data_IF_816507710567
#
_entry.id   IF_816507710567
#
_cell.length_a   1.000
_cell.length_b   1.000
_cell.length_c   1.000
_cell.angle_alpha   90.00
_cell.angle_beta   90.00
_cell.angle_gamma   90.00
#
_symmetry.space_group_name_H-M   'P 1'
#
loop_
_entity.id
_entity.type
_entity.pdbx_description
1 polymer ?
#
# COMPACT_ATOMS: atom_id res chain seq x y z
N UNK A 1 -9.79 -12.71 30.48
CA UNK A 1 -8.54 -11.71 30.51
C UNK A 1 -8.71 -11.00 29.15
N UNK A 2 -7.99 -9.71 28.32
CA UNK A 2 -7.57 -9.41 27.45
C UNK A 2 -6.55 -10.49 26.49
N UNK A 3 -7.19 -10.52 25.36
CA UNK A 3 -6.40 -11.05 24.08
C UNK A 3 -5.29 -9.99 24.13
N UNK A 4 -3.99 -11.24 23.92
CA UNK A 4 -2.19 -10.47 23.62
C UNK A 4 -1.87 -11.23 22.64
N UNK A 5 -1.53 -10.27 21.44
CA UNK A 5 -1.26 -11.30 20.32
C UNK A 5 0.75 -10.90 20.81
N UNK A 6 0.83 -12.28 20.65
CA UNK A 6 2.78 -12.24 20.89
C UNK A 6 3.79 -11.93 19.56
N UNK A 7 3.02 -11.38 18.61
CA UNK A 7 3.79 -10.69 17.57
C UNK A 7 3.28 -9.27 17.62
N UNK A 8 2.42 -8.29 18.47
CA UNK A 8 2.51 -7.35 17.74
C UNK A 8 3.32 -6.32 17.17
N UNK A 9 4.34 -6.33 17.86
CA UNK A 9 5.66 -5.92 17.57
C UNK A 9 6.13 -6.42 16.25
N UNK A 10 6.23 -7.23 15.47
CA UNK A 10 6.14 -7.28 14.34
C UNK A 10 5.36 -6.97 12.93
N UNK A 11 3.98 -6.94 13.33
CA UNK A 11 2.85 -6.54 13.09
C UNK A 11 3.19 -5.11 12.40
N UNK A 12 3.53 -4.06 13.90
CA UNK A 12 3.72 -3.06 13.85
C UNK A 12 4.63 -2.76 12.99
N UNK A 13 5.88 -3.25 12.91
CA UNK A 13 7.00 -3.24 12.11
C UNK A 13 6.50 -3.27 10.51
N UNK A 14 5.78 -4.22 10.11
CA UNK A 14 5.78 -5.18 8.60
C UNK A 14 4.62 -3.48 8.48
N UNK A 15 3.60 -2.92 9.11
CA UNK A 15 2.61 -1.95 8.53
C UNK A 15 3.67 -0.94 8.67
N UNK A 16 4.71 -0.06 9.60
CA UNK A 16 5.73 0.84 9.44
C UNK A 16 6.55 0.89 8.02
N UNK A 17 6.67 -0.69 7.74
CA UNK A 17 7.68 -0.59 6.75
C UNK A 17 6.81 -0.24 5.01
N UNK A 18 5.69 -0.97 4.83
CA UNK A 18 4.55 -0.85 4.02
C UNK A 18 4.38 0.64 3.71
N UNK A 19 3.82 1.25 4.74
CA UNK A 19 3.51 2.84 4.71
C UNK A 19 4.78 3.82 4.37
N UNK A 20 5.84 3.28 4.98
CA UNK A 20 6.89 3.95 4.15
C UNK A 20 7.28 3.37 2.84
N UNK A 21 7.16 2.51 2.40
CA UNK A 21 7.71 1.98 1.32
C UNK A 21 6.20 2.44 -0.23
N UNK A 22 4.85 3.32 0.36
CA UNK A 22 3.92 3.12 -0.12
C UNK A 22 4.13 5.10 -0.50
N UNK A 23 4.90 5.83 0.30
CA UNK A 23 5.16 6.99 0.58
C UNK A 23 6.58 7.07 -0.23
N UNK A 24 7.38 6.28 -0.87
CA UNK A 24 8.38 6.49 -2.02
C UNK A 24 7.68 5.97 -3.16
N UNK A 25 6.64 5.40 -2.95
CA UNK A 25 6.60 5.34 -4.24
C UNK A 25 5.40 6.64 -4.60
N UNK A 26 4.89 7.16 -3.80
CA UNK A 26 3.76 8.42 -4.21
C UNK A 26 4.78 9.65 -4.71
N UNK A 27 6.28 9.47 -3.70
CA UNK A 27 6.98 10.34 -4.26
C UNK A 27 7.42 10.05 -5.88
N UNK A 28 7.58 8.96 -6.37
CA UNK A 28 8.50 8.48 -7.44
C UNK A 28 6.98 9.21 -8.22
N UNK A 29 6.00 8.64 -8.08
CA UNK A 29 4.70 9.17 -8.85
C UNK A 29 5.03 10.61 -9.53
N UNK A 30 4.61 11.48 -8.31
CA UNK A 30 4.93 12.80 -7.97
C UNK A 30 6.28 13.53 -9.03
N UNK A 31 7.28 12.51 -8.87
CA UNK A 31 8.04 13.16 -10.01
C UNK A 31 7.92 12.83 -11.18
N UNK A 32 7.13 11.34 -11.36
CA UNK A 32 6.72 11.50 -13.03
C UNK A 32 5.66 12.18 -13.37
N UNK A 33 5.26 12.96 -12.75
CA UNK A 33 4.26 13.78 -13.50
C UNK A 33 4.98 15.28 -13.48
N UNK A 34 5.57 15.52 -12.57
CA UNK A 34 7.09 16.80 -12.63
C UNK A 34 7.35 16.28 -14.21
N UNK A 35 8.08 15.32 -14.23
CA UNK A 35 8.84 14.94 -15.55
C UNK A 35 8.27 15.30 -16.90
N UNK A 36 7.23 14.84 -16.60
CA UNK A 36 5.88 14.62 -17.43
C UNK A 36 5.29 16.06 -18.29
N UNK A 37 5.34 16.94 -17.34
CA UNK A 37 4.77 18.23 -17.54
C UNK A 37 6.22 18.64 -18.51
N UNK A 38 7.33 18.80 -17.67
CA UNK A 38 8.53 19.20 -18.57
C UNK A 38 8.84 18.55 -19.84
N UNK A 39 8.19 17.38 -20.11
CA UNK A 39 8.47 17.07 -21.60
C UNK A 39 7.23 17.75 -22.32
N UNK A 40 6.59 18.04 -21.45
CA UNK A 40 5.46 18.39 -22.84
C UNK A 40 5.31 20.19 -22.83
N UNK A 41 6.40 21.03 -21.73
CA UNK A 41 6.20 22.42 -22.17
C UNK A 41 7.99 21.99 -23.16
N UNK A 42 9.04 21.04 -23.40
CA UNK A 42 10.05 20.98 -24.29
C UNK A 42 9.00 20.81 -25.74
N UNK A 43 8.25 20.03 -25.73
CA UNK A 43 7.51 19.81 -27.24
C UNK A 43 6.90 20.63 -27.69
N UNK A 44 6.55 22.01 -26.70
CA UNK A 44 5.58 22.78 -27.22
C UNK A 44 6.70 24.03 -27.68
N UNK A 45 7.65 23.87 -27.01
CA UNK A 45 8.86 25.00 -27.55
C UNK A 45 9.53 24.53 -28.67
N UNK A 46 9.66 23.29 -29.08
CA UNK A 46 9.88 22.66 -30.06
C UNK A 46 8.75 22.79 -31.45
N UNK A 47 7.66 22.57 -31.12
CA UNK A 47 6.30 23.05 -32.00
C UNK A 47 6.22 24.48 -32.40
N UNK A 48 6.81 25.47 -31.36
CA UNK A 48 6.81 27.00 -31.43
C UNK A 48 8.50 26.95 -32.53
N UNK A 49 9.15 26.72 -31.93
CA UNK A 49 10.05 26.67 -32.70
C UNK A 49 10.77 26.50 -34.30
N UNK A 50 9.94 25.41 -34.54
CA UNK A 50 9.56 24.99 -35.66
C UNK A 50 8.55 25.58 -36.84
N UNK A 51 7.35 26.28 -35.95
CA UNK A 51 6.78 26.81 -37.05
C UNK A 51 7.14 28.38 -37.47
N UNK A 52 7.99 28.59 -36.26
CA UNK A 52 8.75 30.03 -36.53
C UNK A 52 10.13 30.07 -37.47
N UNK A 53 10.38 28.56 -37.65
CA UNK A 53 11.31 28.65 -38.63
C UNK A 53 10.82 28.70 -39.87
N UNK A 54 9.80 27.58 -39.70
CA UNK A 54 9.26 27.92 -41.48
C UNK A 54 8.30 28.88 -41.75
N UNK A 55 7.86 29.84 -41.11
CA UNK A 55 7.52 31.47 -41.17
C UNK A 55 9.09 31.91 -41.97
N UNK A 56 10.19 31.71 -40.92
CA UNK A 56 11.47 32.60 -41.38
C UNK A 56 11.79 32.22 -43.10
N UNK A 57 11.66 31.08 -43.38
CA UNK A 57 11.77 30.43 -45.05
C UNK A 57 10.92 30.71 -45.29
N UNK A 58 9.70 31.09 -45.39
CA UNK A 58 8.78 31.70 -46.02
C UNK A 58 8.87 33.38 -46.58
N UNK A 59 9.78 33.82 -46.01
CA UNK A 59 9.85 35.20 -45.68
C UNK A 59 11.25 35.73 -46.43
N UNK A 60 11.85 34.48 -46.84
CA UNK A 60 13.16 34.73 -47.15
C UNK A 60 14.15 34.67 -46.47
N UNK A 61 14.12 34.57 -45.55
CA UNK A 61 15.17 34.73 -43.87
C UNK A 61 16.42 33.86 -45.00
N UNK A 62 17.45 35.07 -44.58
CA UNK A 62 19.10 34.72 -44.69
C UNK A 62 19.50 33.27 -44.27
N UNK A 63 20.67 32.75 -44.81
CA UNK A 63 21.01 30.92 -44.57
C UNK A 63 21.59 31.52 -43.22
N UNK A 64 22.35 31.93 -42.81
CA UNK A 64 22.76 32.11 -41.24
C UNK A 64 21.74 31.71 -40.25
N UNK A 65 20.04 32.73 -40.65
CA UNK A 65 19.42 32.61 -39.73
C UNK A 65 18.93 31.56 -39.29
N UNK A 66 18.43 30.85 -40.88
CA UNK A 66 17.91 29.46 -41.14
C UNK A 66 18.95 28.54 -40.39
N UNK A 67 19.89 28.24 -40.66
CA UNK A 67 20.93 27.54 -40.11
C UNK A 67 20.84 27.52 -38.63
N UNK A 68 21.07 28.86 -37.79
CA UNK A 68 20.55 29.13 -36.50
C UNK A 68 19.59 28.54 -36.06
N UNK A 69 18.37 28.46 -36.87
CA UNK A 69 16.93 28.53 -35.96
C UNK A 69 16.81 26.93 -36.01
N UNK A 70 17.84 25.90 -37.48
CA UNK A 70 17.60 24.54 -37.31
C UNK A 70 18.45 23.99 -36.34
N UNK A 71 19.53 24.42 -35.93
CA UNK A 71 20.19 23.63 -34.78
C UNK A 71 20.00 24.00 -33.36
N UNK A 72 19.10 25.46 -33.36
CA UNK A 72 17.84 25.28 -31.82
C UNK A 72 16.81 24.18 -31.97
N UNK A 73 15.99 23.82 -33.08
CA UNK A 73 15.53 22.43 -33.17
C UNK A 73 15.86 21.23 -32.81
N UNK A 74 17.24 21.43 -33.48
CA UNK A 74 17.81 19.98 -33.39
C UNK A 74 18.99 20.05 -32.05
N UNK A 75 18.50 20.67 -30.93
CA UNK A 75 18.96 20.93 -29.34
C UNK A 75 17.50 20.62 -28.77
N UNK A 76 16.26 21.00 -28.85
CA UNK A 76 15.62 20.84 -28.54
C UNK A 76 14.60 19.28 -28.70
N UNK A 77 15.10 18.99 -30.19
CA UNK A 77 15.05 17.17 -30.23
C UNK A 77 15.95 16.56 -29.08
N UNK A 78 16.68 16.75 -29.62
CA UNK A 78 17.84 15.89 -28.17
C UNK A 78 17.40 16.22 -27.07
N UNK A 79 17.06 17.00 -26.14
CA UNK A 79 16.94 17.54 -25.07
C UNK A 79 15.25 16.65 -24.92
N UNK A 80 14.16 16.62 -25.82
CA UNK A 80 13.12 15.73 -25.69
C UNK A 80 13.55 14.66 -25.54
N UNK A 81 14.30 13.50 -26.16
CA UNK A 81 14.84 12.55 -26.64
C UNK A 81 15.77 11.73 -25.07
N UNK A 82 16.22 12.91 -24.31
CA UNK A 82 16.85 12.85 -23.29
C UNK A 82 16.12 12.82 -22.41
N UNK A 83 15.23 13.48 -22.00
CA UNK A 83 13.80 13.45 -21.03
C UNK A 83 13.34 12.73 -21.29
N UNK A 84 13.11 11.89 -22.43
CA UNK A 84 11.95 10.41 -22.62
C UNK A 84 12.97 9.85 -22.06
N UNK A 85 14.02 9.48 -22.16
CA UNK A 85 14.82 8.20 -21.68
C UNK A 85 14.99 8.33 -20.11
N UNK A 86 14.94 9.65 -19.70
CA UNK A 86 14.91 9.42 -18.09
C UNK A 86 13.49 9.61 -17.78
N UNK A 87 12.47 10.09 -18.49
CA UNK A 87 11.29 9.78 -17.89
C UNK A 87 10.63 7.90 -17.85
N UNK A 88 11.21 6.94 -18.86
CA UNK A 88 11.72 5.82 -19.06
C UNK A 88 12.14 4.99 -17.88
N UNK A 89 12.97 5.22 -17.48
CA UNK A 89 14.10 4.97 -16.50
C UNK A 89 13.12 5.30 -14.95
N UNK A 90 12.54 6.45 -14.09
CA UNK A 90 11.91 6.75 -13.62
C UNK A 90 10.37 5.58 -13.16
N UNK A 91 9.90 5.42 -14.25
CA UNK A 91 8.90 4.02 -14.97
C UNK A 91 9.41 2.66 -14.45
N UNK A 92 10.36 2.62 -15.50
CA UNK A 92 11.03 1.16 -14.36
C UNK A 92 11.62 0.93 -13.07
N UNK A 93 11.93 2.15 -12.84
CA UNK A 93 12.43 2.45 -11.02
C UNK A 93 10.96 2.43 -9.90
N UNK A 94 9.54 2.75 -10.74
CA UNK A 94 8.46 3.06 -10.21
C UNK A 94 7.63 1.24 -9.91
N UNK A 95 8.06 0.69 -11.07
CA UNK A 95 7.46 -0.90 -11.26
C UNK A 95 8.67 -2.07 -9.96
N UNK A 96 9.83 -1.27 -9.87
CA UNK A 96 10.24 -2.19 -9.21
C UNK A 96 10.08 -1.42 -7.05
N UNK A 97 9.81 -0.32 -7.33
CA UNK A 97 9.37 -0.13 -6.05
C UNK A 97 7.91 -0.81 -5.57
N UNK A 98 6.91 -0.29 -6.68
CA UNK A 98 5.44 -0.90 -6.78
C UNK A 98 6.05 -2.54 -6.17
N UNK A 99 6.76 -3.17 -6.78
CA UNK A 99 6.97 -4.77 -6.48
C UNK A 99 7.00 -4.93 -4.93
N UNK A 100 8.08 -4.34 -4.87
CA UNK A 100 8.20 -4.22 -3.13
C UNK A 100 7.15 -3.91 -2.40
N UNK A 101 6.56 -2.99 -2.62
CA UNK A 101 5.30 -2.53 -1.77
C UNK A 101 4.35 -3.88 -1.52
N UNK A 102 4.05 -4.57 -2.73
CA UNK A 102 3.26 -5.70 -3.07
C UNK A 102 3.73 -6.98 -2.34
N UNK A 103 5.28 -7.46 -1.62
CA UNK A 103 6.27 -7.93 -1.04
C UNK A 103 5.41 -7.74 0.40
N UNK A 104 5.88 -6.38 0.62
CA UNK A 104 5.51 -5.80 1.92
C UNK A 104 3.84 -6.17 2.69
N UNK A 105 3.13 -5.96 1.34
CA UNK A 105 1.69 -5.87 1.94
C UNK A 105 1.61 -7.44 1.94
N UNK A 106 1.88 -8.22 1.09
CA UNK A 106 2.16 -9.82 1.48
C UNK A 106 2.66 -10.01 3.19
N UNK A 107 3.62 -9.85 3.29
CA UNK A 107 4.46 -9.64 4.96
C UNK A 107 3.50 -9.56 5.78
N UNK A 108 2.60 -8.09 5.73
CA UNK A 108 1.69 -7.53 6.37
C UNK A 108 0.60 -8.67 6.27
N UNK A 109 -0.03 -9.14 5.93
CA UNK A 109 -1.52 -9.90 5.77
C UNK A 109 -0.63 -11.42 6.21
N UNK A 110 0.50 -12.13 6.28
CA UNK A 110 0.93 -13.48 6.98
C UNK A 110 0.70 -12.84 8.27
N UNK A 111 1.27 -11.68 9.26
CA UNK A 111 0.62 -11.27 10.11
C UNK A 111 -0.30 -11.13 10.76
N UNK A 112 -1.41 -10.13 10.07
CA UNK A 112 -2.65 -10.20 10.52
C UNK A 112 -3.47 -11.67 10.21
N UNK A 113 -3.25 -12.41 9.19
CA UNK A 113 -3.75 -13.83 9.63
C UNK A 113 -3.76 -14.74 10.83
N UNK A 114 -2.32 -14.29 10.90
CA UNK A 114 -1.84 -15.29 12.62
C UNK A 114 -2.38 -14.75 13.22
N UNK A 115 -2.68 -13.63 13.63
CA UNK A 115 -3.26 -12.71 14.58
C UNK A 115 -4.92 -13.03 14.82
N UNK A 116 -5.32 -13.26 13.70
CA UNK A 116 -6.66 -13.75 13.69
C UNK A 116 -6.86 -14.90 14.28
N UNK A 117 -6.34 -16.05 13.87
CA UNK A 117 -6.04 -17.13 14.03
C UNK A 117 -5.53 -17.45 16.04
N UNK A 118 -4.61 -16.83 15.81
CA UNK A 118 -4.45 -16.45 17.67
C UNK A 118 -5.72 -15.87 17.86
N UNK A 119 -6.52 -14.83 17.57
CA UNK A 119 -7.85 -14.68 18.61
C UNK A 119 -9.40 -15.54 18.04
N UNK A 120 -9.18 -15.89 17.37
CA UNK A 120 -9.87 -17.66 17.35
C UNK A 120 -10.01 -18.20 18.28
N UNK A 121 -8.58 -18.85 18.08
CA UNK A 121 -8.19 -19.61 19.34
C UNK A 121 -8.43 -19.71 20.53
N UNK A 122 -8.24 -18.10 20.80
CA UNK A 122 -7.79 -17.47 22.26
C UNK A 122 -10.19 -17.33 22.29
N UNK A 123 -10.61 -17.18 22.02
CA UNK A 123 -12.16 -16.86 22.09
C UNK A 123 -13.07 -18.37 22.26
N UNK A 124 -12.09 -19.50 21.68
CA UNK A 124 -12.67 -20.66 22.01
C UNK A 124 -12.38 -21.02 23.05
N UNK A 125 -11.09 -20.87 23.60
CA UNK A 125 -10.64 -21.45 24.91
C UNK A 125 -11.64 -20.52 26.22
N UNK A 126 -12.26 -19.32 25.49
CA UNK A 126 -12.81 -18.72 27.00
C UNK A 126 -13.86 -19.22 26.70
N UNK A 127 -15.00 -19.45 25.59
CA UNK A 127 -15.84 -19.93 26.06
C UNK A 127 -16.20 -21.79 26.37
N UNK A 128 -15.05 -22.13 26.01
CA UNK A 128 -14.92 -23.62 26.83
C UNK A 128 -14.54 -23.35 28.34
N UNK A 129 -13.68 -22.37 28.68
CA UNK A 129 -14.03 -22.17 30.35
C UNK A 129 -15.54 -21.66 30.79
N UNK A 130 -15.86 -20.74 29.92
CA UNK A 130 -17.36 -20.26 30.37
C UNK A 130 -18.37 -21.57 30.60
N UNK A 131 -18.38 -22.44 29.39
CA UNK A 131 -19.15 -23.50 29.86
C UNK A 131 -18.74 -24.44 30.81
N UNK A 132 -17.63 -24.76 30.96
CA UNK A 132 -17.28 -25.34 31.76
C UNK A 132 -17.76 -25.00 33.33
N UNK A 133 -17.18 -23.64 33.62
CA UNK A 133 -17.71 -23.24 34.70
C UNK A 133 -19.40 -23.03 34.99
N UNK A 134 -20.11 -22.87 33.62
CA UNK A 134 -21.29 -23.25 33.98
C UNK A 134 -22.48 -24.43 34.45
N UNK A 135 -21.38 -25.40 33.82
CA UNK A 135 -21.68 -27.12 34.06
C UNK A 135 -21.47 -27.42 34.99
N UNK A 136 -20.91 -26.99 35.79
CA UNK A 136 -19.94 -26.92 37.01
C UNK A 136 -21.05 -26.35 37.92
N UNK A 137 -21.19 -25.29 37.72
CA UNK A 137 -22.69 -24.59 38.34
C UNK A 137 -24.35 -25.61 38.75
N UNK A 138 -24.52 -25.86 37.33
CA UNK A 138 -25.43 -26.19 36.72
C UNK A 138 -25.57 -27.93 37.88
N UNK A 139 -24.52 -28.68 37.90
CA UNK A 139 -23.98 -30.09 38.50
C UNK A 139 -24.51 -29.76 40.09
N UNK A 140 -24.01 -28.45 40.57
CA UNK A 140 -24.13 -28.66 42.06
C UNK A 140 -25.55 -28.23 42.73
N UNK A 141 -26.02 -27.24 41.50
CA UNK A 141 -27.46 -26.89 41.57
C UNK A 141 -28.82 -28.12 41.98
N UNK A 142 -28.37 -29.01 40.74
CA UNK A 142 -28.69 -30.10 40.44
C UNK A 142 -28.52 -31.22 41.72
N UNK A 143 -27.47 -31.46 42.26
CA UNK A 143 -27.05 -31.93 43.48
C UNK A 143 -27.61 -31.56 44.96
N UNK A 144 -28.14 -30.56 44.77
CA UNK A 144 -28.36 -29.35 45.97
C UNK A 144 -29.94 -29.82 45.58
N UNK A 145 -30.63 -29.63 44.72
CA UNK A 145 -32.47 -29.96 44.67
C UNK A 145 -32.48 -31.65 44.84
N UNK A 146 -31.69 -32.37 44.67
CA UNK A 146 -31.53 -33.65 44.83
C UNK A 146 -31.51 -33.98 46.78
N UNK A 147 -30.61 -33.39 47.19
CA UNK A 147 -30.64 -33.57 49.12
C UNK A 147 -31.43 -32.69 49.39
N UNK A 148 -32.15 -31.41 48.71
CA UNK A 148 -33.62 -31.18 49.74
C UNK A 148 -34.18 -31.98 49.41
N UNK A 149 -35.09 -32.62 48.30
CA UNK A 149 -36.07 -33.64 47.99
C UNK A 149 -35.54 -34.82 48.81
N UNK A 150 -34.36 -35.41 49.16
CA UNK A 150 -33.87 -36.66 49.90
C UNK A 150 -34.56 -36.40 51.59
N UNK A 151 -34.29 -34.82 51.84
CA UNK A 151 -34.48 -34.69 53.50
C UNK A 151 -35.93 -34.75 53.67
N UNK A 152 -36.64 -34.24 52.82
CA UNK A 152 -38.36 -33.72 52.80
C UNK A 152 -38.96 -35.20 52.72
N UNK A 153 -38.60 -36.63 52.01
CA UNK A 153 -39.04 -37.73 51.44
C UNK A 153 -38.20 -38.32 53.33
N UNK A 154 -37.32 -38.41 53.52
CA UNK A 154 -37.13 -38.66 55.38
C UNK A 154 -37.60 -37.96 56.18
N UNK A 155 -38.23 -37.19 56.26
CA UNK A 155 -39.01 -36.70 57.39
C UNK A 155 -40.36 -37.30 57.14
N UNK A 156 -40.58 -38.11 56.40
CA UNK A 156 -42.06 -38.75 56.49
C UNK A 156 -42.15 -39.72 56.47
N UNK A 157 -41.40 -40.66 57.38
CA UNK A 157 -41.90 -41.63 58.23
C UNK A 157 -41.81 -41.91 59.31
#
# INVERSE_FOLDING_TARGET
MAFRFRYERLLQLALQRERQQAYVVGQKMAEIVRQREKLQSLAREWAQARQSWLAQVERGASAAELSSGLRWISSLERRIDEQNLHLRKLLSELDRERAKLVELVKARRIYEKLKERHRERYEERERRAEQAVLDEVASLADWRSRAELASEEGVAQ
#
